data_IF_488441715800
#
_entry.id   IF_488441715800
#
_cell.length_a   1.000
_cell.length_b   1.000
_cell.length_c   1.000
_cell.angle_alpha   90.00
_cell.angle_beta   90.00
_cell.angle_gamma   90.00
#
_symmetry.space_group_name_H-M   'P 1'
#
loop_
_entity.id
_entity.type
_entity.pdbx_description
1 polymer ?
#
# COMPACT_ATOMS: atom_id res chain seq x y z
N UNK A 1 -13.57 3.02 16.33
CA UNK A 1 -13.25 1.96 15.12
C UNK A 1 -11.33 2.80 14.28
N UNK A 2 -10.86 2.25 14.44
CA UNK A 2 -9.41 2.60 14.07
C UNK A 2 -8.84 2.69 13.07
N UNK A 3 -9.38 3.43 12.19
CA UNK A 3 -9.25 3.91 11.11
C UNK A 3 -7.41 3.36 10.15
N UNK A 4 -6.82 3.80 11.33
CA UNK A 4 -5.53 3.32 11.12
C UNK A 4 -5.23 2.05 10.46
N UNK A 5 -6.02 1.03 11.19
CA UNK A 5 -6.07 -0.32 10.97
C UNK A 5 -6.63 -0.96 9.93
N UNK A 6 -7.62 -0.14 9.11
CA UNK A 6 -7.99 -0.33 8.15
C UNK A 6 -7.62 0.25 6.71
N UNK A 7 -7.15 1.40 7.04
CA UNK A 7 -6.43 1.34 5.91
C UNK A 7 -4.75 0.56 5.91
N UNK A 8 -4.31 -0.17 6.30
CA UNK A 8 -3.31 -0.68 6.58
C UNK A 8 -3.17 -1.85 5.85
N UNK A 9 -4.55 -2.66 6.16
CA UNK A 9 -5.50 -3.89 5.29
C UNK A 9 -5.87 -3.57 4.14
N UNK A 10 -6.27 -2.66 3.75
CA UNK A 10 -6.62 -2.37 2.46
C UNK A 10 -4.83 -2.13 1.72
N UNK A 11 -4.31 -1.60 2.28
CA UNK A 11 -3.13 -1.34 1.10
C UNK A 11 -2.30 -2.80 1.05
N UNK A 12 -2.23 -3.44 1.78
CA UNK A 12 -1.90 -5.11 2.00
C UNK A 12 -2.49 -5.80 0.94
N UNK A 13 -3.88 -5.83 0.94
CA UNK A 13 -4.50 -6.62 -0.13
C UNK A 13 -4.55 -5.73 -1.09
N UNK A 14 -4.57 -4.48 -1.14
CA UNK A 14 -3.66 -3.74 -3.13
C UNK A 14 -2.79 -4.70 -3.50
N UNK A 15 -1.44 -4.68 -2.42
CA UNK A 15 -0.17 -4.97 -2.87
C UNK A 15 -0.35 -6.62 -3.05
N UNK A 16 -1.08 -7.41 -2.62
CA UNK A 16 -1.41 -8.80 -2.97
C UNK A 16 -2.21 -8.97 -4.20
N UNK A 17 -2.61 -8.68 -4.07
CA UNK A 17 -3.25 -8.34 -6.03
C UNK A 17 -3.07 -8.04 -6.70
N UNK A 18 -2.27 -6.82 -6.51
CA UNK A 18 -1.54 -6.35 -7.41
C UNK A 18 0.11 -7.53 -8.15
N UNK A 19 0.79 -7.86 -6.63
CA UNK A 19 1.52 -9.09 -7.19
C UNK A 19 1.50 -10.11 -7.58
N UNK A 20 -0.05 -10.91 -7.51
CA UNK A 20 -0.95 -11.89 -8.12
C UNK A 20 -1.28 -11.66 -9.74
N UNK A 21 -0.99 -10.63 -10.02
CA UNK A 21 -1.19 -9.76 -11.61
C UNK A 21 -0.14 -9.89 -12.71
N UNK A 22 0.73 -9.81 -12.12
CA UNK A 22 2.47 -9.74 -12.51
C UNK A 22 3.42 -10.79 -13.29
N UNK A 23 4.06 -10.70 -13.74
CA UNK A 23 4.63 -11.51 -13.86
C UNK A 23 6.70 -11.26 -13.75
N UNK A 24 7.20 -12.01 -13.72
CA UNK A 24 8.66 -11.91 -13.82
C UNK A 24 9.34 -10.69 -14.58
N UNK A 25 9.84 -9.84 -14.28
CA UNK A 25 10.05 -7.98 -15.11
C UNK A 25 9.46 -6.98 -14.62
N UNK A 26 7.99 -7.64 -14.21
CA UNK A 26 6.77 -6.38 -14.02
C UNK A 26 7.45 -6.04 -12.90
N UNK A 27 6.56 -4.34 -13.09
CA UNK A 27 6.63 -3.37 -11.67
C UNK A 27 5.38 -3.25 -10.83
N UNK A 28 4.99 -3.17 -9.42
CA UNK A 28 4.03 -2.53 -9.28
C UNK A 28 4.29 -1.22 -8.54
N UNK A 29 4.06 -0.10 -8.87
CA UNK A 29 4.11 1.16 -8.32
C UNK A 29 2.63 2.03 -7.75
N UNK A 30 3.03 2.07 -6.37
CA UNK A 30 1.96 3.03 -5.74
C UNK A 30 2.22 4.41 -5.80
N UNK A 31 1.27 4.84 -6.77
CA UNK A 31 1.15 6.51 -7.55
C UNK A 31 -0.31 6.71 -6.67
N UNK A 32 -0.63 7.08 -5.78
CA UNK A 32 -2.06 7.64 -5.02
C UNK A 32 -2.55 9.15 -5.91
N UNK A 33 -1.35 9.57 -6.42
CA UNK A 33 -2.27 11.40 -7.19
C UNK A 33 -2.04 12.07 -6.38
N UNK A 34 -2.67 11.75 -4.95
CA UNK A 34 -3.52 12.94 -4.14
C UNK A 34 -2.56 12.84 -2.75
N UNK A 35 -2.91 13.52 -1.79
CA UNK A 35 -2.53 14.13 -0.21
C UNK A 35 -3.09 12.94 0.54
N UNK A 36 -2.50 12.31 1.32
CA UNK A 36 -2.52 11.23 1.98
C UNK A 36 -3.37 11.83 3.30
N UNK A 37 -4.20 12.77 3.70
CA UNK A 37 -4.78 13.41 4.62
C UNK A 37 -6.11 12.51 5.07
N UNK A 38 -6.69 11.72 3.95
CA UNK A 38 -7.86 11.35 4.06
C UNK A 38 -7.72 9.83 4.87
N UNK A 39 -6.75 9.12 4.94
CA UNK A 39 -6.71 7.78 5.06
C UNK A 39 -5.06 7.64 6.47
N UNK A 40 -4.13 8.68 6.23
CA UNK A 40 -2.90 8.68 6.77
C UNK A 40 -2.42 9.67 7.44
N UNK A 41 -1.54 9.53 8.42
CA UNK A 41 -1.13 10.84 9.15
C UNK A 41 -0.12 11.46 8.83
N UNK A 42 0.70 11.00 7.26
CA UNK A 42 1.58 11.13 6.38
C UNK A 42 1.72 10.66 5.40
N UNK A 43 2.46 11.29 4.43
CA UNK A 43 3.00 10.35 2.84
C UNK A 43 4.24 9.19 3.40
N UNK A 44 4.72 9.47 4.23
CA UNK A 44 5.62 8.57 5.23
C UNK A 44 4.92 7.47 5.45
N UNK A 45 3.95 7.58 6.47
CA UNK A 45 3.59 6.06 7.04
C UNK A 45 3.37 5.38 5.78
N UNK A 46 2.25 5.90 4.93
CA UNK A 46 1.58 5.09 3.25
C UNK A 46 2.53 4.72 2.74
N UNK A 47 3.83 4.98 2.64
CA UNK A 47 5.03 4.58 1.71
C UNK A 47 5.51 3.46 2.83
N UNK A 48 6.14 3.21 4.12
CA UNK A 48 6.57 2.45 5.01
C UNK A 48 5.77 1.74 4.99
N UNK A 49 4.20 1.36 4.45
CA UNK A 49 3.48 0.76 5.08
C UNK A 49 3.31 -0.28 4.05
N UNK A 50 3.38 0.01 2.28
CA UNK A 50 3.73 -0.29 1.36
C UNK A 50 5.05 -1.28 1.40
N UNK A 51 6.12 -0.42 1.84
CA UNK A 51 7.23 -1.12 1.93
C UNK A 51 7.53 -2.57 2.76
N UNK A 52 6.25 -2.35 3.97
CA UNK A 52 6.29 -3.47 4.71
C UNK A 52 5.95 -4.85 4.08
N UNK A 53 4.02 -4.33 3.34
CA UNK A 53 3.50 -5.00 2.85
C UNK A 53 4.31 -5.85 1.43
N UNK A 54 4.99 -5.27 1.04
CA UNK A 54 5.86 -5.65 -0.31
C UNK A 54 7.10 -6.43 0.18
N UNK A 55 7.98 -6.25 1.17
CA UNK A 55 9.10 -6.90 1.78
C UNK A 55 8.31 -8.49 2.13
N UNK A 56 7.16 -8.45 2.78
CA UNK A 56 6.27 -9.76 3.07
C UNK A 56 5.43 -10.57 1.84
N UNK A 57 5.48 -10.24 0.57
CA UNK A 57 5.25 -10.55 0.08
C UNK A 57 5.58 -12.46 -0.10
#
# INVERSE_FOLDING_TARGET
>A
MNAEKDAESTLREAVVRAFAMTEPGDAVLLSPACASWDMFQSYEQRGSMFKQSAHTL
#
